data_IF_520713341720
#
_entry.id   IF_520713341720
#
_cell.length_a   1.000
_cell.length_b   1.000
_cell.length_c   1.000
_cell.angle_alpha   90.00
_cell.angle_beta   90.00
_cell.angle_gamma   90.00
#
_symmetry.space_group_name_H-M   'P 1'
#
loop_
_entity.id
_entity.type
_entity.pdbx_description
1 polymer ?
#
# COMPACT_ATOMS: atom_id res chain seq x y z
N UNK A 1 -6.88 -17.57 -19.99
CA UNK A 1 -8.38 -17.44 -19.31
C UNK A 1 -9.68 -17.52 -20.70
N UNK A 2 -10.62 -18.62 -20.05
CA UNK A 2 -11.23 -18.59 -21.51
C UNK A 2 -11.90 -17.53 -22.46
N UNK A 3 -11.73 -17.28 -23.57
CA UNK A 3 -12.26 -16.60 -24.38
C UNK A 3 -11.52 -14.96 -24.61
N UNK A 4 -10.03 -14.54 -24.17
CA UNK A 4 -9.27 -13.75 -24.49
C UNK A 4 -8.82 -13.91 -25.23
N UNK A 5 -8.75 -12.99 -26.17
CA UNK A 5 -8.24 -12.66 -27.69
C UNK A 5 -7.38 -11.61 -27.65
N UNK A 6 -5.87 -11.34 -27.49
CA UNK A 6 -5.09 -12.58 -27.50
C UNK A 6 -4.88 -13.16 -26.61
N UNK A 7 -4.72 -14.42 -26.64
CA UNK A 7 -4.66 -15.66 -25.49
C UNK A 7 -3.90 -15.02 -24.27
N UNK A 8 -4.57 -15.30 -22.89
CA UNK A 8 -3.94 -15.39 -21.90
C UNK A 8 -3.66 -16.44 -20.97
N UNK A 9 -2.35 -16.16 -19.95
CA UNK A 9 -1.95 -17.42 -19.05
C UNK A 9 -1.54 -16.97 -18.16
N UNK A 10 -2.04 -17.58 -16.85
CA UNK A 10 -1.56 -17.61 -15.44
C UNK A 10 -0.40 -18.57 -15.66
N UNK A 11 1.31 -18.06 -15.59
CA UNK A 11 1.99 -18.53 -15.24
C UNK A 11 2.18 -18.58 -13.71
N UNK A 12 2.60 -19.55 -12.86
CA UNK A 12 3.28 -20.22 -11.36
C UNK A 12 4.91 -19.76 -11.63
N UNK A 13 5.54 -19.24 -10.75
CA UNK A 13 7.02 -18.94 -10.60
C UNK A 13 7.50 -19.54 -9.46
N UNK A 14 8.27 -20.16 -9.08
CA UNK A 14 8.85 -20.11 -7.84
C UNK A 14 10.52 -19.90 -7.86
N UNK A 15 10.43 -19.14 -6.53
CA UNK A 15 12.14 -18.71 -6.05
C UNK A 15 12.85 -19.00 -5.12
N UNK A 16 14.06 -19.31 -5.05
CA UNK A 16 14.21 -19.75 -3.78
C UNK A 16 14.62 -18.52 -2.84
N UNK A 17 14.56 -18.96 -1.21
CA UNK A 17 14.54 -17.29 -0.62
C UNK A 17 16.20 -16.72 -0.78
N UNK A 18 16.59 -17.74 -0.93
CA UNK A 18 18.37 -16.97 -0.73
C UNK A 18 18.62 -15.79 -1.79
N UNK A 19 17.52 -15.92 -2.71
CA UNK A 19 17.75 -14.75 -3.87
C UNK A 19 17.66 -13.00 -3.25
N UNK A 20 16.91 -13.50 -2.18
CA UNK A 20 16.41 -11.95 -1.22
C UNK A 20 16.80 -11.44 -0.26
N UNK A 21 17.07 -10.25 -0.57
CA UNK A 21 17.69 -9.71 0.77
C UNK A 21 16.75 -9.85 2.20
N UNK A 22 17.22 -10.13 3.22
CA UNK A 22 16.26 -10.16 4.35
C UNK A 22 15.74 -8.48 4.49
N UNK A 23 14.26 -8.12 5.27
CA UNK A 23 13.61 -6.57 5.50
C UNK A 23 13.72 -5.72 3.66
N UNK A 24 13.87 -6.24 3.01
CA UNK A 24 14.16 -5.25 1.77
C UNK A 24 12.73 -5.63 0.36
N UNK A 25 11.98 -4.39 0.73
CA UNK A 25 11.71 -4.55 -0.12
C UNK A 25 11.88 -4.33 -1.20
N UNK A 26 12.48 -3.01 -1.36
CA UNK A 26 13.48 -2.99 -2.73
C UNK A 26 14.18 -4.03 -3.64
N UNK A 27 14.74 -4.86 -2.95
CA UNK A 27 15.20 -5.83 -3.42
C UNK A 27 14.43 -7.08 -3.75
N UNK A 28 13.54 -7.21 -3.05
CA UNK A 28 12.05 -8.26 -3.81
C UNK A 28 11.91 -7.44 -4.95
N UNK A 29 11.57 -6.37 -4.97
CA UNK A 29 10.80 -5.65 -6.28
C UNK A 29 11.90 -5.42 -7.44
N UNK A 30 12.59 -5.48 -6.92
CA UNK A 30 14.01 -5.42 -8.32
C UNK A 30 14.36 -6.86 -8.80
N UNK A 31 14.16 -7.85 -8.23
CA UNK A 31 14.64 -9.28 -8.32
C UNK A 31 13.17 -9.83 -9.41
N UNK A 32 12.13 -9.40 -8.70
CA UNK A 32 10.80 -9.90 -9.32
C UNK A 32 10.41 -9.08 -10.57
N UNK A 33 10.34 -7.87 -10.27
CA UNK A 33 9.56 -7.11 -11.82
C UNK A 33 10.63 -6.35 -12.14
N UNK A 34 11.64 -6.43 -11.99
CA UNK A 34 12.41 -5.14 -12.41
C UNK A 34 13.10 -4.92 -14.04
N UNK A 35 13.33 -6.20 -14.76
CA UNK A 35 13.20 -6.46 -16.11
C UNK A 35 12.42 -6.67 -16.76
N UNK A 36 11.67 -7.67 -15.94
CA UNK A 36 10.68 -9.19 -17.28
C UNK A 36 9.48 -8.39 -18.11
N UNK A 37 8.88 -7.26 -17.32
CA UNK A 37 7.86 -6.60 -18.28
C UNK A 37 8.10 -6.16 -19.14
N UNK A 38 9.69 -5.73 -19.46
CA UNK A 38 10.23 -5.26 -20.82
C UNK A 38 10.52 -6.07 -21.76
N UNK A 39 10.14 -7.13 -21.58
CA UNK A 39 10.61 -8.40 -22.74
C UNK A 39 9.68 -7.94 -23.94
N UNK A 40 10.60 -7.65 -25.54
CA UNK A 40 10.16 -7.77 -26.64
C UNK A 40 9.15 -9.18 -26.63
N UNK A 41 9.37 -10.51 -26.27
CA UNK A 41 9.03 -11.43 -26.33
C UNK A 41 6.85 -11.71 -25.99
N UNK A 42 7.27 -10.55 -24.84
CA UNK A 42 6.00 -10.68 -24.21
C UNK A 42 4.97 -9.21 -24.53
N UNK A 43 3.39 -9.34 -25.27
CA UNK A 43 3.03 -8.13 -25.27
C UNK A 43 2.55 -7.47 -24.26
N UNK A 44 1.93 -8.21 -23.19
CA UNK A 44 1.88 -7.88 -21.76
C UNK A 44 2.46 -8.81 -20.91
N UNK A 45 2.70 -8.25 -19.72
CA UNK A 45 2.60 -9.12 -18.24
C UNK A 45 2.28 -8.22 -17.79
N UNK A 46 1.48 -9.39 -16.08
CA UNK A 46 0.78 -8.52 -14.97
C UNK A 46 1.21 -9.53 -14.15
N UNK A 47 1.47 -8.85 -12.82
CA UNK A 47 1.75 -9.94 -11.64
C UNK A 47 0.48 -9.58 -10.49
N UNK A 48 -0.18 -11.06 -10.59
CA UNK A 48 -1.31 -10.97 -9.80
C UNK A 48 -1.44 -11.06 -8.36
N UNK A 49 -0.28 -12.04 -8.45
CA UNK A 49 -0.28 -12.07 -6.93
C UNK A 49 1.00 -12.85 -6.47
N UNK A 50 1.21 -12.78 -5.20
CA UNK A 50 2.65 -13.16 -4.72
C UNK A 50 2.59 -14.01 -2.90
N UNK A 51 3.02 -15.22 -3.13
CA UNK A 51 3.40 -15.72 -2.13
C UNK A 51 4.13 -15.57 -1.51
N UNK A 52 4.37 -14.78 -0.32
CA UNK A 52 5.43 -14.71 0.37
C UNK A 52 5.35 -15.66 1.73
N UNK A 53 6.73 -16.28 1.82
CA UNK A 53 6.66 -17.40 3.04
C UNK A 53 6.71 -16.77 4.53
N UNK A 54 6.23 -17.23 5.51
CA UNK A 54 6.56 -16.84 7.03
C UNK A 54 8.17 -16.76 7.70
N UNK A 55 9.18 -17.56 6.61
CA UNK A 55 10.41 -17.27 7.09
C UNK A 55 10.80 -15.58 6.35
N UNK A 56 10.44 -15.14 5.31
CA UNK A 56 10.70 -14.03 4.73
C UNK A 56 9.99 -13.04 5.10
N UNK A 57 8.79 -12.98 5.97
CA UNK A 57 7.35 -12.09 6.68
C UNK A 57 8.60 -11.38 7.76
N UNK A 58 9.16 -12.93 8.77
CA UNK A 58 9.52 -12.77 10.08
C UNK A 58 10.99 -11.68 9.95
N UNK A 59 11.37 -11.17 8.42
CA UNK A 59 12.57 -9.92 8.34
C UNK A 59 12.28 -8.98 8.22
N UNK A 60 10.74 -8.73 8.40
CA UNK A 60 10.25 -7.34 8.58
C UNK A 60 9.80 -7.10 9.73
N UNK A 61 9.91 -5.99 10.69
CA UNK A 61 9.20 -5.46 11.50
C UNK A 61 7.86 -5.18 11.47
N UNK A 62 7.09 -5.26 9.76
CA UNK A 62 5.86 -5.02 9.47
C UNK A 62 5.03 -3.47 10.03
N UNK A 63 3.82 -3.62 10.47
CA UNK A 63 3.50 -2.43 11.06
C UNK A 63 3.91 -1.93 12.26
N UNK A 64 4.20 -0.44 12.48
CA UNK A 64 4.27 0.27 13.83
C UNK A 64 3.56 -0.49 14.36
N UNK A 65 2.05 0.04 14.80
CA UNK A 65 1.09 -0.71 15.47
C UNK A 65 -0.06 -1.51 15.20
N UNK A 66 -0.43 -1.66 13.82
CA UNK A 66 -1.25 -1.91 13.91
C UNK A 66 -2.40 -1.16 14.07
N UNK A 67 -3.88 -2.05 13.65
CA UNK A 67 -5.10 -1.97 13.45
C UNK A 67 -5.48 -2.00 14.73
N UNK A 68 -5.61 -2.78 15.86
CA UNK A 68 -6.06 -3.12 17.47
C UNK A 68 -5.46 -1.58 17.77
N UNK A 69 -3.62 -1.99 18.18
CA UNK A 69 -3.53 -0.64 18.75
C UNK A 69 -3.50 0.84 18.06
N UNK A 70 -3.94 0.89 17.18
CA UNK A 70 -4.28 2.42 17.01
C UNK A 70 -5.66 2.53 17.39
N UNK A 71 -6.47 1.93 17.68
CA UNK A 71 -8.11 2.10 18.26
C UNK A 71 -7.83 2.19 19.34
N UNK A 72 -7.46 1.47 20.08
CA UNK A 72 -6.88 1.38 21.47
C UNK A 72 -6.35 2.98 22.01
N UNK A 73 -5.45 3.12 21.23
CA UNK A 73 -4.94 5.08 21.11
C UNK A 73 -5.76 6.07 21.27
N UNK A 74 -6.66 5.51 20.48
CA UNK A 74 -6.97 7.02 19.78
C UNK A 74 -8.79 6.75 20.50
N UNK A 75 -8.71 5.70 21.59
CA UNK A 75 -10.23 5.39 21.78
C UNK A 75 -11.18 5.12 21.02
N UNK A 76 -11.42 4.38 19.83
CA UNK A 76 -12.64 4.89 19.15
C UNK A 76 -12.49 3.14 18.82
N UNK A 77 -13.98 2.43 18.62
CA UNK A 77 -14.03 1.61 18.47
C UNK A 77 -15.78 0.92 18.23
N UNK A 78 -15.99 0.07 17.22
CA UNK A 78 -17.22 0.16 16.61
C UNK A 78 -18.16 0.19 16.03
N UNK A 79 -17.31 1.32 14.83
CA UNK A 79 -16.99 2.42 13.55
C UNK A 79 -15.86 2.32 12.89
N UNK A 80 -15.68 2.31 11.74
CA UNK A 80 -15.43 2.89 10.34
C UNK A 80 -14.70 4.74 10.83
N UNK A 81 -13.22 4.74 10.94
CA UNK A 81 -12.95 5.87 11.29
C UNK A 81 -13.21 7.04 10.25
N UNK A 82 -13.46 8.54 10.44
CA UNK A 82 -13.64 9.29 9.69
C UNK A 82 -12.19 10.21 9.38
N UNK A 83 -12.16 10.57 7.75
CA UNK A 83 -10.88 11.66 7.41
C UNK A 83 -11.70 12.10 6.31
N UNK A 84 -10.53 13.42 6.21
CA UNK A 84 -10.82 14.03 4.99
C UNK A 84 -9.50 14.91 4.61
N UNK A 85 -9.65 14.94 3.86
CA UNK A 85 -8.40 15.57 3.12
C UNK A 85 -8.38 16.97 2.65
N UNK A 86 -8.07 17.84 3.41
CA UNK A 86 -8.08 19.44 3.07
C UNK A 86 -7.79 19.98 1.51
N UNK A 87 -8.88 20.99 1.50
CA UNK A 87 -9.18 21.68 0.07
C UNK A 87 -9.13 23.16 0.06
N UNK A 88 -8.06 23.78 -1.05
CA UNK A 88 -7.94 23.34 -2.06
C UNK A 88 -6.36 22.50 -1.96
N UNK A 89 -6.28 21.60 -2.94
CA UNK A 89 -5.02 20.61 -2.78
C UNK A 89 -3.74 21.71 -2.23
N UNK A 90 -3.42 22.90 -2.74
CA UNK A 90 -2.36 24.23 -2.53
C UNK A 90 -2.88 25.51 -2.61
N UNK A 91 -2.24 26.04 -1.83
CA UNK A 91 -2.26 27.81 -1.59
C UNK A 91 -3.52 28.44 -0.59
N UNK A 92 -3.67 26.95 0.32
CA UNK A 92 -4.17 27.86 1.77
C UNK A 92 -2.68 28.36 2.38
N UNK A 93 -3.03 29.58 3.02
CA UNK A 93 -2.08 30.03 4.32
C UNK A 93 -1.88 28.69 5.31
N UNK A 94 -1.12 28.93 5.93
CA UNK A 94 -0.85 27.70 7.60
C UNK A 94 -2.16 28.77 8.14
N UNK A 95 -2.84 29.44 8.61
CA UNK A 95 -3.60 30.36 9.36
C UNK A 95 -4.81 29.40 8.75
N UNK A 96 -4.96 29.23 7.44
CA UNK A 96 -6.30 29.32 6.74
C UNK A 96 -6.50 27.31 6.59
N UNK A 97 -5.33 27.04 6.77
CA UNK A 97 -5.19 25.66 6.59
C UNK A 97 -5.52 24.93 7.75
N UNK A 98 -5.04 25.62 9.36
CA UNK A 98 -5.37 25.25 10.43
C UNK A 98 -7.45 25.43 10.38
N UNK A 99 -7.23 26.75 10.65
CA UNK A 99 -9.03 26.54 10.14
C UNK A 99 -10.24 25.60 10.02
N UNK A 100 -9.44 25.19 8.54
CA UNK A 100 -10.22 24.02 7.84
C UNK A 100 -9.95 22.90 8.74
N UNK A 101 -8.46 22.41 9.04
CA UNK A 101 -8.70 20.97 9.94
C UNK A 101 -9.42 21.18 11.51
N UNK A 102 -9.63 22.65 11.96
CA UNK A 102 -10.26 22.77 13.09
C UNK A 102 -11.97 22.75 12.67
N UNK A 103 -12.17 23.24 11.90
CA UNK A 103 -13.87 22.80 11.94
C UNK A 103 -14.44 21.89 11.69
N UNK A 104 -13.57 20.94 10.83
CA UNK A 104 -13.63 19.26 10.31
C UNK A 104 -13.31 18.58 11.38
N UNK A 105 -12.34 18.48 12.38
CA UNK A 105 -12.20 17.76 13.39
C UNK A 105 -13.44 18.09 14.54
N UNK A 106 -14.29 19.33 14.89
CA UNK A 106 -14.85 19.84 15.16
C UNK A 106 -16.28 19.13 14.64
N UNK A 107 -16.57 19.20 13.57
CA UNK A 107 -17.67 18.48 13.09
C UNK A 107 -17.69 17.19 13.19
N UNK A 108 -16.99 16.49 14.08
CA UNK A 108 -16.87 15.06 14.22
C UNK A 108 -16.26 14.30 13.47
N UNK A 109 -15.15 14.40 12.26
CA UNK A 109 -14.13 13.70 11.45
C UNK A 109 -13.15 13.30 12.98
N UNK A 110 -12.33 12.29 12.67
CA UNK A 110 -11.53 11.82 13.59
C UNK A 110 -10.06 12.45 13.17
N UNK A 111 -9.88 12.52 11.74
CA UNK A 111 -8.42 12.89 11.15
C UNK A 111 -9.23 13.78 10.24
N UNK A 112 -7.79 14.34 9.52
CA UNK A 112 -7.78 15.41 8.70
C UNK A 112 -6.14 15.26 8.10
N UNK A 113 -6.07 15.05 6.71
CA UNK A 113 -4.88 14.96 5.99
C UNK A 113 -4.71 15.83 5.33
N UNK A 114 -3.46 16.19 4.68
CA UNK A 114 -2.70 17.08 4.16
C UNK A 114 -2.65 16.13 2.73
N UNK A 115 -2.79 17.19 1.64
CA UNK A 115 -3.24 16.40 0.29
C UNK A 115 -2.51 15.59 -0.29
#
# INVERSE_FOLDING_TARGET
VPGADPPQWIAYIAYKLDLFEEGSIPNLTSSIIGNVFGFKALRALRLEDLRIPQTYLKTFQGPPHGVIQEREMINKFGRPLLGATTKPKLGLSPRNYGRVVYEALRGGLDFVKDD
#
